data_IF_491201255039
#
_entry.id   IF_491201255039
#
_cell.length_a   1.000
_cell.length_b   1.000
_cell.length_c   1.000
_cell.angle_alpha   90.00
_cell.angle_beta   90.00
_cell.angle_gamma   90.00
#
_symmetry.space_group_name_H-M   'P 1'
#
loop_
_entity.id
_entity.type
_entity.pdbx_description
1 polymer ?
#
# COMPACT_ATOMS: atom_id res chain seq x y z
N UNK A 1 -24.55 -3.31 7.44
CA UNK A 1 -24.84 -2.75 5.78
C UNK A 1 -26.64 -2.72 5.42
N UNK A 2 -27.25 -1.70 4.96
CA UNK A 2 -28.49 -1.70 4.38
C UNK A 2 -28.41 -1.61 3.19
N UNK A 3 -29.53 -2.77 2.65
CA UNK A 3 -29.79 -3.42 1.35
C UNK A 3 -30.82 -2.26 0.60
N UNK A 4 -30.85 -1.95 -0.77
CA UNK A 4 -32.44 -1.14 -1.22
C UNK A 4 -31.98 -1.45 -2.87
N UNK A 5 -32.65 -2.43 -3.14
CA UNK A 5 -32.82 -2.68 -4.73
C UNK A 5 -31.24 -2.33 -5.14
N UNK A 6 -30.36 -3.42 -5.00
CA UNK A 6 -28.71 -3.49 -5.29
C UNK A 6 -29.24 -3.24 -6.33
N UNK A 7 -28.45 -2.71 -7.56
CA UNK A 7 -27.67 -2.52 -8.82
C UNK A 7 -26.54 -1.91 -9.13
N UNK A 8 -25.62 -2.00 -10.23
CA UNK A 8 -24.78 -1.63 -10.70
C UNK A 8 -25.14 -0.34 -11.56
N UNK A 9 -24.19 1.09 -10.75
CA UNK A 9 -24.54 2.40 -12.04
C UNK A 9 -24.10 2.16 -13.28
N UNK A 10 -24.73 2.64 -14.22
CA UNK A 10 -24.29 2.41 -15.49
C UNK A 10 -23.66 2.93 -16.12
N UNK A 11 -23.17 4.60 -14.86
CA UNK A 11 -21.67 5.70 -15.40
C UNK A 11 -21.88 6.11 -14.15
N UNK A 12 -20.49 6.46 -14.16
CA UNK A 12 -19.89 6.78 -12.85
C UNK A 12 -19.74 8.79 -13.17
N UNK A 13 -19.66 9.57 -11.78
CA UNK A 13 -20.15 11.07 -12.14
C UNK A 13 -18.61 11.51 -12.03
N UNK A 14 -18.80 12.20 -12.43
CA UNK A 14 -17.26 12.86 -12.72
C UNK A 14 -16.12 13.35 -11.22
N UNK A 15 -17.22 13.55 -10.24
CA UNK A 15 -16.89 13.67 -8.49
C UNK A 15 -16.59 12.28 -8.17
N UNK A 16 -16.97 11.18 -8.49
CA UNK A 16 -17.23 9.55 -8.22
C UNK A 16 -15.58 9.29 -8.89
N UNK A 17 -15.53 9.48 -10.27
CA UNK A 17 -14.51 9.62 -10.76
C UNK A 17 -12.92 9.70 -9.90
N UNK A 18 -13.47 10.91 -9.63
CA UNK A 18 -12.20 11.49 -8.77
C UNK A 18 -12.30 11.42 -7.27
N UNK A 19 -12.98 10.88 -6.94
CA UNK A 19 -12.49 10.50 -5.31
C UNK A 19 -12.09 8.79 -5.73
N UNK A 20 -12.59 8.06 -6.74
CA UNK A 20 -12.10 6.64 -6.55
C UNK A 20 -10.37 6.81 -7.13
N UNK A 21 -10.48 7.47 -8.04
CA UNK A 21 -8.98 7.59 -8.49
C UNK A 21 -8.11 7.98 -7.29
N UNK A 22 -8.29 9.12 -6.59
CA UNK A 22 -7.65 9.05 -5.28
C UNK A 22 -7.48 8.32 -4.33
N UNK A 23 -8.73 8.15 -4.07
CA UNK A 23 -8.80 6.85 -2.91
C UNK A 23 -7.78 5.36 -3.43
N UNK A 24 -8.09 5.26 -4.55
CA UNK A 24 -7.15 4.32 -5.17
C UNK A 24 -5.39 4.28 -5.15
N UNK A 25 -5.31 5.45 -5.65
CA UNK A 25 -3.82 6.07 -5.65
C UNK A 25 -3.50 5.95 -4.47
N UNK A 26 -4.22 6.66 -3.36
CA UNK A 26 -3.62 6.48 -2.20
C UNK A 26 -3.23 5.09 -1.66
N UNK A 27 -4.30 4.25 -1.97
CA UNK A 27 -4.09 2.84 -1.45
C UNK A 27 -2.65 2.10 -1.69
N UNK A 28 -2.11 2.28 -3.07
CA UNK A 28 -0.73 2.39 -3.30
C UNK A 28 0.35 1.90 -2.02
N UNK A 29 -0.18 3.53 -1.08
CA UNK A 29 0.77 3.50 0.00
C UNK A 29 0.33 3.22 1.21
N UNK A 30 1.08 2.84 2.44
CA UNK A 30 1.22 2.77 4.07
C UNK A 30 1.70 3.48 4.50
N UNK A 31 1.03 4.19 5.56
CA UNK A 31 2.06 5.06 6.70
C UNK A 31 2.01 3.92 7.57
N UNK A 32 3.61 4.01 8.28
CA UNK A 32 3.78 3.63 9.36
C UNK A 32 3.50 4.78 10.95
N UNK A 33 3.63 3.84 12.29
CA UNK A 33 3.40 4.99 13.14
C UNK A 33 4.59 5.89 13.37
N UNK A 34 5.59 6.24 12.72
CA UNK A 34 6.63 7.20 12.72
C UNK A 34 6.73 7.62 11.19
N UNK A 35 5.74 7.96 10.52
CA UNK A 35 5.21 8.58 9.54
C UNK A 35 5.59 8.51 8.18
N UNK A 36 6.48 6.97 8.30
CA UNK A 36 7.19 6.99 6.93
C UNK A 36 6.21 6.10 5.67
N UNK A 37 6.22 6.99 4.74
CA UNK A 37 5.36 6.35 3.54
C UNK A 37 6.27 4.80 2.78
N UNK A 38 5.98 3.80 2.74
CA UNK A 38 5.91 2.82 1.99
C UNK A 38 4.83 2.09 0.78
N UNK A 39 5.68 2.16 -0.16
CA UNK A 39 5.06 1.98 -2.01
C UNK A 39 4.74 0.03 -1.00
N UNK A 40 3.06 0.30 -1.32
CA UNK A 40 2.59 -1.51 -1.34
C UNK A 40 1.52 -1.83 -2.16
N UNK A 41 1.47 -1.89 -3.24
CA UNK A 41 0.89 -1.88 -4.30
C UNK A 41 0.02 -3.49 -4.14
N UNK A 42 0.10 -4.18 -3.16
CA UNK A 42 -0.99 -5.48 -3.09
C UNK A 42 -2.33 -4.34 -2.21
N UNK A 43 -2.12 -3.87 -1.52
CA UNK A 43 -3.33 -3.07 -0.91
C UNK A 43 -4.17 -2.32 -2.04
N UNK A 44 -3.75 -2.24 -3.12
CA UNK A 44 -4.25 -1.37 -4.11
C UNK A 44 -5.41 -2.26 -4.43
N UNK A 45 -5.25 -3.21 -4.88
CA UNK A 45 -6.40 -4.62 -5.08
C UNK A 45 -7.37 -4.47 -4.23
N UNK A 46 -7.12 -4.89 -2.62
CA UNK A 46 -8.11 -4.91 -1.16
C UNK A 46 -8.77 -3.55 -1.84
N UNK A 47 -8.03 -2.80 -1.70
CA UNK A 47 -9.02 -1.37 -1.99
C UNK A 47 -9.99 -1.00 -3.08
N UNK A 48 -9.07 -1.42 -4.28
CA UNK A 48 -10.10 -1.38 -5.30
C UNK A 48 -11.60 -1.81 -5.28
N UNK A 49 -11.82 -3.51 -4.84
CA UNK A 49 -13.06 -4.23 -3.89
C UNK A 49 -13.78 -3.14 -3.27
N UNK A 50 -13.43 -2.50 -2.40
CA UNK A 50 -13.61 -1.79 -1.12
C UNK A 50 -14.57 -0.59 -1.80
N UNK A 51 -13.83 -0.09 -2.80
CA UNK A 51 -14.46 1.08 -3.64
C UNK A 51 -15.50 0.96 -4.87
N UNK A 52 -15.18 -0.44 -5.24
CA UNK A 52 -16.41 -0.87 -6.29
C UNK A 52 -17.52 -0.84 -5.86
N UNK A 53 -17.84 -1.19 -4.16
CA UNK A 53 -18.81 -1.54 -3.57
C UNK A 53 -19.37 0.24 -3.26
N UNK A 54 -18.90 0.96 -3.10
CA UNK A 54 -18.62 2.64 -2.32
C UNK A 54 -19.34 3.42 -3.37
N UNK A 55 -18.82 3.26 -4.77
CA UNK A 55 -18.98 3.69 -5.99
C UNK A 55 -19.63 3.69 -7.05
N UNK A 56 -19.16 1.96 -7.16
CA UNK A 56 -19.99 1.48 -8.32
C UNK A 56 -21.56 0.54 -7.55
N UNK A 57 -21.77 0.22 -6.91
CA UNK A 57 -22.81 -0.44 -6.33
C UNK A 57 -23.88 0.58 -6.05
N UNK A 58 -25.40 1.04 -6.38
CA UNK A 58 -26.24 1.67 -6.12
C UNK A 58 -27.14 0.66 -4.81
N UNK A 59 -27.87 0.90 -4.25
CA UNK A 59 -28.70 0.74 -3.28
C UNK A 59 -27.91 -0.22 -2.19
N UNK A 60 -26.27 0.54 -1.90
CA UNK A 60 -25.50 0.11 -0.75
C UNK A 60 -25.57 1.26 0.27
N UNK A 61 -26.09 1.27 1.63
CA UNK A 61 -26.08 2.46 2.48
C UNK A 61 -25.03 1.26 4.04
N UNK A 62 -23.89 1.56 4.24
CA UNK A 62 -22.72 0.76 5.11
C UNK A 62 -23.07 2.42 6.28
N UNK A 63 -23.44 0.88 7.39
CA UNK A 63 -23.59 1.71 9.03
C UNK A 63 -22.17 2.17 9.18
N UNK A 64 -22.11 3.33 9.98
CA UNK A 64 -20.73 3.95 10.99
C UNK A 64 -21.01 3.35 11.87
N UNK A 65 -20.11 2.53 12.13
CA UNK A 65 -20.27 1.48 13.88
C UNK A 65 -18.88 2.87 14.43
N UNK A 66 -19.21 2.69 15.45
CA UNK A 66 -18.16 3.67 16.14
C UNK A 66 -17.19 2.65 16.68
N UNK A 67 -15.80 2.39 16.11
CA UNK A 67 -14.49 1.78 16.61
C UNK A 67 -14.42 1.92 18.29
N UNK A 68 -13.27 1.00 19.00
CA UNK A 68 -12.69 0.74 20.42
C UNK A 68 -11.95 2.14 20.73
N UNK A 69 -11.77 3.10 19.64
CA UNK A 69 -11.27 4.48 19.85
C UNK A 69 -12.11 5.52 20.50
N UNK A 70 -13.60 5.27 19.53
CA UNK A 70 -14.51 6.23 19.77
C UNK A 70 -14.61 7.05 18.67
N UNK A 71 -14.19 6.76 17.61
CA UNK A 71 -14.13 7.31 15.96
C UNK A 71 -15.47 6.73 15.53
N UNK A 72 -16.18 7.46 14.70
CA UNK A 72 -16.95 6.87 13.58
C UNK A 72 -16.48 6.65 12.51
N UNK A 73 -16.42 4.75 12.41
CA UNK A 73 -15.81 4.19 11.20
C UNK A 73 -16.72 4.09 10.78
N UNK A 74 -16.66 3.48 9.10
CA UNK A 74 -17.25 2.77 8.26
C UNK A 74 -17.07 1.58 8.91
N UNK A 75 -18.03 0.82 9.01
CA UNK A 75 -18.32 -0.83 9.04
C UNK A 75 -17.80 -1.24 8.06
N UNK A 76 -16.93 -2.81 8.75
CA UNK A 76 -15.85 -2.88 7.80
C UNK A 76 -16.22 -3.95 5.75
N UNK A 77 -16.29 -2.99 4.95
CA UNK A 77 -17.43 -3.13 4.32
C UNK A 77 -16.64 -4.49 3.74
N UNK A 78 -15.12 -4.91 3.43
CA UNK A 78 -14.62 -6.03 2.90
C UNK A 78 -15.72 -7.37 3.41
N UNK A 79 -15.36 -7.16 5.03
CA UNK A 79 -16.02 -8.02 5.82
C UNK A 79 -17.79 -8.56 5.76
N UNK A 80 -18.63 -7.26 5.24
CA UNK A 80 -20.06 -7.08 5.12
C UNK A 80 -20.00 -7.68 3.89
N UNK A 81 -19.40 -7.34 2.61
CA UNK A 81 -19.83 -7.54 1.59
C UNK A 81 -19.14 -9.02 1.50
N UNK A 82 -18.12 -9.77 1.73
CA UNK A 82 -17.76 -10.92 1.75
C UNK A 82 -18.55 -12.00 2.11
N UNK A 83 -19.40 -11.67 3.33
CA UNK A 83 -20.53 -12.61 4.00
C UNK A 83 -22.23 -12.40 3.45
N UNK A 84 -22.00 -11.73 2.39
CA UNK A 84 -23.04 -11.21 1.45
C UNK A 84 -22.61 -12.01 0.01
N UNK A 85 -23.84 -13.39 -0.10
CA UNK A 85 -23.67 -14.41 -1.55
C UNK A 85 -23.96 -13.66 -2.74
N UNK A 86 -25.07 -12.47 -2.64
CA UNK A 86 -25.86 -11.45 -3.50
C UNK A 86 -24.55 -10.77 -3.46
N UNK A 87 -23.63 -9.96 -2.74
CA UNK A 87 -22.76 -8.95 -3.33
C UNK A 87 -21.60 -9.94 -3.85
N UNK A 88 -21.01 -10.60 -3.40
CA UNK A 88 -19.98 -11.38 -4.13
C UNK A 88 -20.11 -11.84 -5.12
N UNK A 89 -21.35 -12.65 -5.62
CA UNK A 89 -21.44 -13.31 -7.03
C UNK A 89 -21.87 -12.12 -7.92
N UNK A 90 -22.37 -10.54 -7.60
CA UNK A 90 -22.20 -9.56 -8.44
C UNK A 90 -20.41 -8.95 -8.83
N UNK A 91 -19.64 -8.94 -7.84
CA UNK A 91 -18.53 -8.76 -7.79
C UNK A 91 -17.79 -9.71 -9.02
N UNK A 92 -17.89 -11.00 -8.79
CA UNK A 92 -17.29 -11.90 -9.74
C UNK A 92 -17.99 -11.94 -11.35
N UNK A 93 -19.15 -11.63 -11.31
CA UNK A 93 -19.75 -11.40 -12.37
C UNK A 93 -18.96 -9.89 -13.31
N UNK A 94 -18.87 -8.91 -12.71
CA UNK A 94 -17.52 -8.44 -13.00
C UNK A 94 -16.55 -8.45 -13.65
N UNK A 95 -15.71 -9.41 -12.94
CA UNK A 95 -14.26 -9.91 -12.66
C UNK A 95 -14.34 -10.52 -13.88
N UNK A 96 -15.50 -11.73 -14.41
CA UNK A 96 -15.92 -12.61 -15.93
C UNK A 96 -15.97 -11.90 -16.63
N UNK A 97 -16.46 -10.15 -16.53
CA UNK A 97 -16.42 -9.99 -17.79
C UNK A 97 -18.04 -9.46 -18.20
N UNK A 98 -19.18 -9.88 -16.89
CA UNK A 98 -20.48 -10.11 -17.77
C UNK A 98 -21.05 -8.40 -18.05
N UNK A 99 -19.85 -7.67 -17.57
CA UNK A 99 -20.79 -5.87 -17.70
C UNK A 99 -19.91 -5.10 -18.59
N UNK A 100 -18.74 -5.70 -19.55
CA UNK A 100 -17.90 -5.08 -20.43
C UNK A 100 -18.51 -4.29 -20.91
N UNK A 101 -19.55 -4.52 -21.48
CA UNK A 101 -20.61 -3.47 -21.96
C UNK A 101 -21.12 -2.26 -21.37
N UNK A 102 -21.22 -2.12 -19.72
CA UNK A 102 -21.33 -1.35 -19.35
C UNK A 102 -20.36 -0.03 -19.39
N UNK A 103 -20.43 1.37 -19.94
CA UNK A 103 -19.73 2.48 -19.87
C UNK A 103 -18.84 2.96 -18.54
N UNK A 104 -19.70 2.21 -17.14
CA UNK A 104 -18.65 2.15 -15.75
C UNK A 104 -17.75 1.63 -16.45
N UNK A 105 -17.42 -0.12 -16.90
CA UNK A 105 -16.17 -0.64 -16.82
C UNK A 105 -15.29 -0.13 -17.44
N UNK A 106 -15.37 0.55 -18.73
CA UNK A 106 -14.38 1.57 -19.54
C UNK A 106 -13.81 2.51 -18.40
N UNK A 107 -15.05 2.97 -17.78
CA UNK A 107 -14.33 4.26 -16.82
C UNK A 107 -13.41 4.06 -15.56
N UNK A 108 -13.82 2.52 -14.72
CA UNK A 108 -12.65 2.09 -14.14
C UNK A 108 -11.81 1.31 -14.63
N UNK A 109 -11.19 1.08 -15.48
CA UNK A 109 -10.45 0.68 -16.06
C UNK A 109 -9.05 2.39 -16.81
N UNK A 110 -10.17 3.32 -16.84
CA UNK A 110 -9.24 4.61 -17.24
C UNK A 110 -8.90 4.94 -15.25
N UNK A 111 -9.84 4.59 -14.77
CA UNK A 111 -9.31 5.29 -13.49
C UNK A 111 -8.28 4.38 -13.09
N UNK A 112 -8.14 3.37 -13.09
CA UNK A 112 -7.19 2.19 -12.43
C UNK A 112 -5.78 2.53 -12.83
N UNK A 113 -5.75 2.84 -14.13
CA UNK A 113 -4.21 3.50 -15.46
C UNK A 113 -4.09 5.04 -14.98
N UNK A 114 -4.80 5.97 -14.50
CA UNK A 114 -4.26 6.82 -13.73
C UNK A 114 -4.31 7.09 -12.54
N UNK A 115 -4.81 6.20 -11.76
CA UNK A 115 -4.55 5.50 -10.25
C UNK A 115 -2.73 5.34 -9.82
N UNK A 116 -2.65 4.30 -11.02
CA UNK A 116 -1.37 3.78 -11.66
C UNK A 116 -0.15 5.15 -11.83
N UNK A 117 -0.58 5.71 -12.48
CA UNK A 117 0.38 6.88 -12.56
C UNK A 117 0.53 7.57 -11.74
N UNK A 118 -0.37 8.02 -10.65
CA UNK A 118 -0.36 9.08 -10.19
C UNK A 118 -0.07 8.48 -8.47
N UNK A 119 0.17 7.13 -8.85
CA UNK A 119 0.78 6.63 -7.86
C UNK A 119 2.59 6.36 -7.95
N UNK A 120 2.71 6.17 -9.57
CA UNK A 120 4.14 6.08 -9.66
C UNK A 120 4.84 7.32 -10.11
N UNK A 121 4.17 8.48 -10.12
CA UNK A 121 4.17 9.94 -9.60
C UNK A 121 5.05 10.17 -7.96
N UNK A 122 4.09 10.24 -7.34
CA UNK A 122 3.93 10.17 -5.57
C UNK A 122 5.54 9.53 -5.86
N UNK A 123 5.50 8.07 -5.88
CA UNK A 123 6.44 7.44 -5.71
C UNK A 123 8.51 8.23 -6.24
N UNK A 124 8.36 8.37 -7.06
CA UNK A 124 9.34 9.27 -8.09
C UNK A 124 9.63 10.20 -7.12
N UNK A 125 8.92 11.12 -6.78
CA UNK A 125 8.76 12.36 -5.79
C UNK A 125 9.52 11.81 -4.55
N UNK A 126 8.84 10.80 -3.71
CA UNK A 126 9.70 10.06 -2.22
C UNK A 126 11.20 9.64 -2.39
N UNK A 127 11.38 8.90 -4.00
CA UNK A 127 12.91 9.28 -4.06
C UNK A 127 13.48 9.83 -4.47
N UNK A 128 13.12 10.77 -5.39
CA UNK A 128 13.70 12.09 -5.33
C UNK A 128 14.23 12.97 -3.71
N UNK A 129 12.77 12.98 -3.13
CA UNK A 129 13.11 13.86 -1.29
C UNK A 129 14.35 13.08 -0.91
N UNK A 130 14.50 11.68 -0.80
CA UNK A 130 15.47 10.85 0.05
C UNK A 130 16.85 10.90 -0.85
N UNK A 131 16.96 11.04 -2.07
CA UNK A 131 18.04 11.19 -2.61
C UNK A 131 18.97 12.98 -2.15
N UNK A 132 17.96 14.32 -2.53
CA UNK A 132 18.20 15.02 -1.66
C UNK A 132 18.44 15.35 -0.46
N UNK A 133 18.05 14.38 0.41
CA UNK A 133 18.43 14.61 2.33
C UNK A 133 19.55 13.48 2.31
N UNK A 134 19.70 12.69 1.23
CA UNK A 134 20.91 12.14 1.34
C UNK A 134 22.29 12.43 0.84
N UNK A 135 21.75 13.63 -0.01
CA UNK A 135 22.77 14.80 -0.79
C UNK A 135 23.22 15.34 0.12
N UNK A 136 22.23 16.56 1.05
CA UNK A 136 22.53 17.13 2.14
C UNK A 136 23.15 17.02 3.11
N UNK A 137 23.38 15.04 3.87
CA UNK A 137 23.86 14.58 4.90
C UNK A 137 25.24 14.30 3.98
N UNK A 138 25.64 14.16 3.05
CA UNK A 138 26.96 13.95 2.47
C UNK A 138 28.06 14.74 2.35
N UNK A 139 26.57 16.34 2.18
CA UNK A 139 27.57 17.24 1.91
C UNK A 139 28.18 17.99 3.34
N UNK A 140 27.15 17.84 4.03
CA UNK A 140 27.52 18.27 5.76
C UNK A 140 28.49 16.98 6.05
N UNK A 141 28.57 16.23 6.03
CA UNK A 141 29.50 15.18 6.02
C UNK A 141 30.67 15.16 5.84
N UNK A 142 30.70 16.23 4.58
CA UNK A 142 32.00 16.41 3.84
C UNK A 142 32.57 17.36 4.29
N UNK A 143 31.79 18.54 4.58
CA UNK A 143 32.32 19.46 5.32
C UNK A 143 32.79 19.42 6.74
N UNK A 144 31.52 18.68 7.69
CA UNK A 144 32.66 17.82 8.73
C UNK A 144 33.74 17.72 8.53
N UNK A 145 34.24 16.17 8.10
CA UNK A 145 35.56 15.75 7.34
C UNK A 145 36.51 17.05 7.24
N UNK A 146 36.34 18.24 6.21
CA UNK A 146 37.51 19.05 5.33
C UNK A 146 37.66 20.08 6.85
N UNK A 147 36.96 20.37 7.63
CA UNK A 147 36.78 21.07 9.18
C UNK A 147 37.66 20.57 10.44
N UNK A 148 37.54 18.97 9.95
CA UNK A 148 38.17 17.82 11.00
C UNK A 148 39.73 17.73 10.74
N UNK A 149 40.62 18.23 11.70
CA UNK A 149 42.20 18.12 11.38
C UNK A 149 42.10 16.52 11.17
N UNK A 150 43.49 16.05 10.13
CA UNK A 150 43.16 14.89 9.85
C UNK A 150 44.20 14.27 10.76
N UNK A 151 44.84 14.36 11.16
CA UNK A 151 46.16 14.12 12.85
C UNK A 151 44.72 13.52 13.34
N UNK A 152 43.79 13.22 13.71
CA UNK A 152 42.96 12.64 14.51
C UNK A 152 42.57 11.82 14.35
N UNK A 153 42.20 11.58 13.09
CA UNK A 153 40.93 11.00 12.24
C UNK A 153 40.99 9.33 12.41
N UNK A 154 40.35 8.59 12.98
CA UNK A 154 40.42 7.17 12.50
C UNK A 154 39.32 6.35 12.01
N UNK A 155 39.50 6.45 10.13
CA UNK A 155 38.36 6.29 9.80
C UNK A 155 38.13 4.86 9.98
N UNK A 156 38.48 4.02 10.31
CA UNK A 156 37.90 2.27 10.99
C UNK A 156 36.82 3.06 11.31
N UNK A 157 36.70 4.19 12.71
CA UNK A 157 35.58 3.88 13.14
C UNK A 157 34.31 4.65 12.52
N UNK A 158 34.47 5.14 11.28
CA UNK A 158 33.86 5.66 10.27
C UNK A 158 33.52 5.01 9.78
N UNK A 159 34.40 4.04 8.65
CA UNK A 159 33.34 3.09 8.09
C UNK A 159 32.89 1.74 8.74
N UNK A 160 33.36 1.60 9.85
CA UNK A 160 32.33 0.61 10.86
C UNK A 160 31.28 1.44 11.63
N UNK A 161 30.94 2.83 11.56
CA UNK A 161 29.77 3.60 11.87
C UNK A 161 28.43 3.58 10.97
N UNK A 162 29.73 3.60 9.30
CA UNK A 162 28.51 3.92 7.77
C UNK A 162 28.22 2.17 7.42
N UNK A 163 29.04 1.29 8.10
CA UNK A 163 28.59 -0.14 7.96
C UNK A 163 27.72 -0.71 8.73
N UNK A 164 27.80 -0.02 10.07
CA UNK A 164 26.63 -0.44 10.94
C UNK A 164 24.82 0.60 10.79
N UNK A 165 25.19 2.01 9.95
CA UNK A 165 24.08 2.66 9.58
C UNK A 165 23.37 1.63 7.98
N UNK A 166 24.59 0.96 7.06
CA UNK A 166 23.91 0.77 5.94
C UNK A 166 23.59 -0.61 6.68
N UNK A 167 23.82 -1.84 7.48
CA UNK A 167 23.20 -2.77 7.65
C UNK A 167 22.03 -2.56 8.65
N UNK A 168 21.70 -1.48 9.74
CA UNK A 168 20.68 -0.64 10.14
C UNK A 168 19.32 -0.71 9.06
N UNK A 169 19.82 0.06 7.93
CA UNK A 169 18.71 0.52 7.28
C UNK A 169 18.29 -1.10 6.33
N UNK A 170 19.00 -1.97 6.09
CA UNK A 170 18.87 -3.27 5.48
C UNK A 170 18.24 -4.40 5.93
N UNK A 171 18.30 -3.95 7.48
CA UNK A 171 17.68 -4.83 8.57
C UNK A 171 16.43 -4.80 8.53
N UNK A 172 15.78 -4.38 7.33
CA UNK A 172 14.39 -3.96 7.11
C UNK A 172 13.79 -5.09 5.30
N UNK A 173 15.26 -5.67 5.18
CA UNK A 173 14.80 -6.14 3.89
C UNK A 173 14.77 -7.81 4.35
N UNK A 174 15.27 -8.33 5.57
CA UNK A 174 15.35 -9.83 5.91
C UNK A 174 14.75 -10.09 7.32
N UNK A 175 13.59 -9.26 7.79
CA UNK A 175 12.56 -9.99 8.87
C UNK A 175 11.36 -10.69 8.39
N UNK A 176 11.81 -11.81 7.00
CA UNK A 176 10.25 -12.57 6.49
C UNK A 176 11.09 -13.88 7.01
N UNK A 177 11.60 -14.90 7.12
CA UNK A 177 11.60 -16.29 7.46
C UNK A 177 12.32 -16.54 8.43
N UNK A 178 11.87 -16.92 9.37
CA UNK A 178 11.98 -18.36 10.05
C UNK A 178 11.89 -18.26 11.56
N UNK A 179 11.20 -18.54 11.72
CA UNK A 179 9.65 -18.97 13.34
C UNK A 179 9.78 -20.30 12.86
N UNK A 180 11.05 -20.85 12.64
CA UNK A 180 10.33 -22.79 12.58
C UNK A 180 11.83 -23.61 13.01
N UNK A 181 11.93 -24.18 13.92
CA UNK A 181 13.28 -24.98 14.01
C UNK A 181 13.36 -26.50 13.21
N UNK A 182 14.30 -26.51 12.51
CA UNK A 182 14.30 -27.40 11.76
C UNK A 182 14.74 -28.69 12.64
N UNK A 183 13.23 -29.51 12.69
CA UNK A 183 13.57 -31.00 13.32
C UNK A 183 14.62 -31.78 12.79
N UNK A 184 15.81 -32.06 13.75
CA UNK A 184 16.66 -33.14 12.86
C UNK A 184 15.71 -34.57 12.69
N UNK A 185 16.07 -34.77 11.55
CA UNK A 185 15.55 -35.99 10.88
C UNK A 185 17.10 -37.11 10.83
N UNK A 186 16.97 -37.70 11.78
CA UNK A 186 18.39 -38.87 11.09
C UNK A 186 17.68 -39.86 9.69
N UNK A 187 18.80 -39.97 9.06
CA UNK A 187 19.07 -40.70 8.05
C UNK A 187 20.56 -40.89 7.93
N UNK A 188 20.99 -42.00 8.63
CA UNK A 188 21.94 -43.42 8.85
C UNK A 188 22.62 -43.59 7.88
N UNK A 189 24.15 -43.52 7.15
CA UNK A 189 24.50 -43.92 5.91
C UNK A 189 24.70 -45.42 6.98
N UNK A 190 24.34 -46.48 6.26
CA UNK A 190 24.75 -48.27 6.49
C UNK A 190 24.18 -48.88 5.63
N UNK A 191 24.60 -49.52 4.25
CA UNK A 191 25.76 -49.82 3.32
C UNK A 191 25.55 -49.64 1.90
#
# INVERSE_FOLDING_TARGET
MIKDNIKLKQKLTNIEIIGFTQDLANAYFSEDEEGNVTYTPYLARLQFRLLFYLYCVEGLTFETVTDDSGEMVLENILEAVESDEELHSLFKKYDDGAYDDLPMVTQLAEISADAYDMAEFKKQQLIHDRKDSLAILLDALTTKVETLDISKFNVQSVSEAIVKAYLSSSAWDLKEDNDTPPTFGEKRYEN
#
